data_IF_107836665478
#
_entry.id   IF_107836665478
#
_cell.length_a   1.000
_cell.length_b   1.000
_cell.length_c   1.000
_cell.angle_alpha   90.00
_cell.angle_beta   90.00
_cell.angle_gamma   90.00
#
_symmetry.space_group_name_H-M   'P 1'
#
loop_
_entity.id
_entity.type
_entity.pdbx_description
1 polymer ?
#
# COMPACT_ATOMS: atom_id res chain seq x y z
N UNK A 1 34.81 -22.61 2.88
CA UNK A 1 34.75 -22.13 4.46
C UNK A 1 32.89 -22.00 5.13
N UNK A 2 32.79 -23.27 5.87
CA UNK A 2 31.16 -22.26 6.58
C UNK A 2 31.69 -21.94 7.95
N UNK A 3 31.56 -20.50 8.06
CA UNK A 3 31.64 -20.18 9.64
C UNK A 3 30.28 -20.56 10.20
N UNK A 4 30.43 -21.73 11.40
CA UNK A 4 29.35 -22.04 12.22
C UNK A 4 29.56 -20.79 13.41
N UNK A 5 28.24 -20.30 13.12
CA UNK A 5 27.58 -19.38 14.63
C UNK A 5 27.56 -20.33 15.54
N UNK A 6 27.88 -20.40 16.39
CA UNK A 6 27.89 -21.16 17.46
C UNK A 6 26.36 -21.29 17.85
N UNK A 7 26.25 -22.96 17.53
CA UNK A 7 25.26 -23.49 19.21
C UNK A 7 24.07 -23.96 18.55
N UNK A 8 23.76 -24.37 17.56
CA UNK A 8 22.52 -25.65 16.98
C UNK A 8 23.56 -26.80 15.98
N UNK A 9 23.40 -28.06 15.90
CA UNK A 9 23.57 -29.22 14.74
C UNK A 9 22.28 -29.32 14.49
N UNK A 10 22.15 -29.17 12.50
CA UNK A 10 20.92 -29.49 11.84
C UNK A 10 21.16 -30.86 11.91
N UNK A 11 19.98 -31.42 12.28
CA UNK A 11 19.83 -33.34 11.72
C UNK A 11 20.29 -33.08 10.89
N UNK A 12 21.22 -34.58 10.76
CA UNK A 12 21.90 -35.36 10.14
C UNK A 12 22.55 -36.79 9.96
N UNK A 13 22.61 -37.33 8.57
CA UNK A 13 23.27 -38.52 8.13
C UNK A 13 24.34 -38.48 7.74
N UNK A 14 25.26 -39.04 7.79
CA UNK A 14 26.84 -38.76 7.01
C UNK A 14 27.06 -40.51 6.55
N UNK A 15 27.56 -40.59 5.23
CA UNK A 15 27.61 -41.89 4.31
C UNK A 15 28.88 -42.48 5.32
N UNK A 16 29.36 -43.94 5.42
CA UNK A 16 29.43 -44.31 6.49
C UNK A 16 30.70 -44.85 5.82
N UNK A 17 31.59 -44.60 4.68
CA UNK A 17 32.46 -44.43 3.92
C UNK A 17 32.72 -43.67 3.04
N UNK A 18 34.60 -43.27 2.52
CA UNK A 18 35.10 -43.11 1.80
C UNK A 18 34.58 -43.40 0.40
N UNK A 19 34.66 -42.88 -0.85
CA UNK A 19 34.06 -43.95 -1.99
C UNK A 19 34.85 -43.70 -3.20
N UNK A 20 36.16 -42.82 -3.00
CA UNK A 20 37.48 -42.45 -3.46
C UNK A 20 37.41 -42.12 -5.06
N UNK A 21 36.37 -42.58 -5.82
CA UNK A 21 36.10 -42.03 -7.10
C UNK A 21 35.05 -41.96 -7.70
N UNK A 22 34.08 -41.27 -7.03
CA UNK A 22 32.74 -41.03 -7.76
C UNK A 22 32.55 -39.57 -8.25
N UNK A 23 32.31 -39.59 -9.63
CA UNK A 23 32.02 -38.48 -10.26
C UNK A 23 30.11 -38.13 -10.29
N UNK A 24 30.01 -37.51 -9.64
CA UNK A 24 28.81 -36.64 -8.99
C UNK A 24 28.26 -35.92 -10.62
N UNK A 25 28.80 -35.93 -11.75
CA UNK A 25 28.31 -35.19 -12.89
C UNK A 25 27.83 -36.37 -14.43
N UNK A 26 28.54 -37.11 -14.07
CA UNK A 26 28.18 -38.35 -15.08
C UNK A 26 26.92 -38.87 -14.48
N UNK A 27 26.09 -39.87 -15.53
CA UNK A 27 25.07 -40.95 -15.38
C UNK A 27 25.84 -41.80 -14.22
N UNK A 28 24.50 -42.42 -13.01
CA UNK A 28 25.24 -43.23 -12.38
C UNK A 28 26.31 -44.35 -12.64
N UNK A 29 25.39 -44.56 -13.85
CA UNK A 29 26.33 -45.90 -14.34
C UNK A 29 27.68 -46.00 -15.01
N UNK A 30 28.43 -44.27 -14.92
CA UNK A 30 30.03 -43.59 -15.49
C UNK A 30 30.04 -42.81 -14.19
N UNK A 31 29.63 -43.15 -12.86
CA UNK A 31 30.23 -42.16 -12.04
C UNK A 31 31.06 -42.97 -11.07
N UNK A 32 31.30 -44.45 -11.59
CA UNK A 32 32.37 -44.70 -11.23
C UNK A 32 31.46 -45.64 -9.70
N UNK A 33 30.55 -45.28 -9.35
CA UNK A 33 29.71 -45.89 -8.04
C UNK A 33 29.11 -47.74 -8.17
N UNK A 34 29.28 -48.25 -9.28
CA UNK A 34 28.76 -49.31 -9.63
C UNK A 34 30.39 -50.49 -8.91
N UNK A 35 31.25 -49.73 -8.67
CA UNK A 35 33.02 -50.50 -7.95
C UNK A 35 32.63 -50.36 -6.77
N UNK A 36 31.89 -49.95 -6.18
CA UNK A 36 31.47 -50.04 -4.86
C UNK A 36 30.36 -50.87 -4.47
N UNK A 37 28.99 -50.39 -4.39
CA UNK A 37 28.27 -51.03 -5.01
C UNK A 37 27.22 -51.31 -5.54
N UNK A 38 25.98 -52.23 -5.96
CA UNK A 38 25.60 -52.90 -6.74
C UNK A 38 24.20 -51.99 -6.73
N UNK A 39 23.99 -50.97 -8.11
CA UNK A 39 23.10 -50.15 -8.31
C UNK A 39 22.20 -50.64 -9.80
N UNK A 40 20.89 -50.78 -9.48
CA UNK A 40 20.44 -51.24 -10.76
C UNK A 40 19.63 -50.20 -11.45
N UNK A 41 19.22 -50.90 -12.83
CA UNK A 41 19.09 -50.01 -13.74
C UNK A 41 18.13 -48.52 -13.53
N UNK A 42 16.91 -48.98 -12.90
CA UNK A 42 16.20 -48.23 -11.91
C UNK A 42 15.78 -48.35 -10.14
N UNK A 43 15.44 -47.52 -10.31
CA UNK A 43 14.90 -47.93 -8.80
C UNK A 43 14.39 -46.43 -8.27
N UNK A 44 14.31 -46.83 -6.93
CA UNK A 44 13.91 -45.48 -5.66
C UNK A 44 13.89 -45.40 -4.40
N UNK A 45 14.08 -44.73 -3.40
CA UNK A 45 14.33 -44.53 -2.02
C UNK A 45 13.13 -43.80 -1.74
N UNK A 46 12.73 -43.46 -0.07
CA UNK A 46 11.85 -42.95 0.17
C UNK A 46 12.63 -41.68 1.26
N UNK A 47 12.01 -41.00 1.64
CA UNK A 47 12.48 -40.02 2.47
C UNK A 47 11.59 -39.01 3.28
N UNK A 48 10.93 -39.42 4.34
CA UNK A 48 9.83 -39.06 5.15
C UNK A 48 8.40 -39.37 4.34
N UNK A 49 8.46 -40.60 3.76
CA UNK A 49 7.41 -41.52 2.74
C UNK A 49 7.68 -40.61 1.30
N UNK A 50 7.96 -39.52 0.91
CA UNK A 50 8.13 -39.25 -0.39
C UNK A 50 8.77 -39.72 -1.12
N UNK A 51 8.31 -40.50 -2.40
CA UNK A 51 9.28 -41.68 -3.13
C UNK A 51 10.30 -40.69 -4.35
N UNK A 52 11.62 -40.75 -3.96
CA UNK A 52 12.81 -40.80 -5.14
C UNK A 52 13.25 -41.07 -5.68
N UNK A 53 12.43 -41.55 -6.96
CA UNK A 53 13.05 -42.67 -8.47
C UNK A 53 14.19 -42.32 -8.94
N UNK A 54 15.00 -43.12 -9.88
CA UNK A 54 16.15 -43.08 -10.44
C UNK A 54 16.53 -43.98 -11.86
N UNK A 55 17.23 -43.14 -12.09
CA UNK A 55 18.03 -44.30 -13.49
C UNK A 55 19.37 -43.92 -13.55
N UNK A 56 19.41 -45.48 -13.15
CA UNK A 56 21.08 -45.06 -13.47
C UNK A 56 22.00 -44.47 -14.81
N UNK A 57 21.19 -44.80 -15.76
CA UNK A 57 21.79 -44.70 -17.32
C UNK A 57 21.51 -42.95 -18.03
N UNK A 58 20.76 -42.38 -17.54
CA UNK A 58 20.13 -41.26 -17.16
C UNK A 58 20.22 -39.96 -16.34
N UNK A 59 19.84 -40.59 -15.08
CA UNK A 59 20.40 -39.82 -14.04
C UNK A 59 22.14 -39.66 -13.65
N UNK A 60 21.89 -38.31 -13.32
CA UNK A 60 23.96 -37.98 -12.49
C UNK A 60 23.23 -38.08 -10.99
N UNK A 61 24.50 -38.89 -9.77
CA UNK A 61 24.15 -38.62 -8.84
C UNK A 61 23.86 -36.77 -8.29
N UNK A 62 24.25 -35.62 -9.19
CA UNK A 62 23.92 -34.52 -8.91
C UNK A 62 22.55 -34.28 -9.05
N UNK A 63 22.29 -34.98 -10.55
CA UNK A 63 20.63 -34.70 -10.69
C UNK A 63 19.35 -35.12 -9.77
N UNK A 64 19.85 -36.64 -8.80
CA UNK A 64 19.29 -37.26 -7.71
C UNK A 64 19.32 -36.02 -6.86
N UNK A 65 20.53 -35.61 -6.08
CA UNK A 65 20.97 -34.25 -5.17
C UNK A 65 19.64 -33.10 -5.28
N UNK A 66 19.90 -32.92 -6.36
CA UNK A 66 18.84 -31.29 -6.67
C UNK A 66 16.96 -31.84 -7.06
N UNK A 67 16.93 -33.04 -7.24
CA UNK A 67 15.28 -33.74 -6.85
C UNK A 67 15.14 -33.70 -5.66
N UNK A 68 15.99 -34.37 -4.46
CA UNK A 68 15.91 -34.43 -2.88
C UNK A 68 15.90 -32.84 -2.69
N UNK A 69 16.36 -32.23 -3.08
CA UNK A 69 16.78 -30.78 -2.50
C UNK A 69 14.91 -30.18 -3.08
N UNK A 70 14.49 -30.25 -4.13
CA UNK A 70 13.26 -29.71 -4.20
C UNK A 70 12.15 -30.43 -4.09
N UNK A 71 12.40 -31.76 -3.34
CA UNK A 71 11.14 -32.49 -3.15
C UNK A 71 10.98 -31.56 -2.04
N UNK A 72 9.46 -32.23 -1.51
CA UNK A 72 8.85 -32.36 -0.03
C UNK A 72 8.94 -33.06 0.83
N UNK A 73 10.41 -33.63 1.28
CA UNK A 73 10.58 -34.72 1.88
C UNK A 73 11.18 -34.26 3.25
N UNK A 74 11.45 -32.89 2.80
CA UNK A 74 11.72 -31.57 4.21
C UNK A 74 13.43 -31.96 4.31
N UNK A 75 14.11 -32.49 3.57
CA UNK A 75 15.79 -32.44 3.72
C UNK A 75 16.67 -32.16 2.47
N UNK A 76 17.77 -31.87 2.63
CA UNK A 76 18.94 -32.12 1.53
C UNK A 76 19.78 -33.24 1.32
N UNK A 77 20.64 -32.89 0.20
CA UNK A 77 21.55 -34.33 0.22
C UNK A 77 22.42 -33.16 -0.17
N UNK A 78 23.53 -34.12 0.12
CA UNK A 78 24.94 -33.16 -0.08
C UNK A 78 26.30 -33.92 -0.28
N UNK A 79 27.25 -33.80 -1.35
CA UNK A 79 28.59 -34.42 -1.07
C UNK A 79 29.59 -33.58 -0.77
N UNK A 80 30.47 -33.60 0.26
CA UNK A 80 31.65 -33.12 0.86
C UNK A 80 33.11 -33.74 -0.13
N UNK A 81 33.09 -33.14 -0.92
CA UNK A 81 34.07 -33.40 -1.81
C UNK A 81 35.79 -33.63 -0.51
N UNK A 82 35.94 -33.38 0.69
CA UNK A 82 36.79 -32.96 0.80
C UNK A 82 37.04 -34.10 2.06
N UNK A 83 36.02 -34.63 2.52
CA UNK A 83 35.59 -36.05 3.29
C UNK A 83 35.25 -36.96 2.86
N UNK A 84 35.04 -36.60 1.22
CA UNK A 84 34.31 -37.92 -0.02
C UNK A 84 33.45 -38.21 0.55
N UNK A 85 32.08 -37.86 1.19
CA UNK A 85 31.36 -38.64 1.73
C UNK A 85 29.76 -37.71 1.70
N UNK A 86 28.74 -38.28 1.69
CA UNK A 86 27.19 -38.19 1.40
C UNK A 86 27.02 -37.47 2.40
N UNK A 87 26.23 -36.62 2.30
CA UNK A 87 25.64 -36.20 4.19
C UNK A 87 23.56 -35.56 3.73
N UNK A 88 23.00 -36.50 4.35
CA UNK A 88 21.25 -35.68 4.16
C UNK A 88 21.69 -34.35 5.44
N UNK A 89 20.68 -33.53 5.30
CA UNK A 89 20.55 -32.12 6.18
C UNK A 89 19.35 -32.23 6.19
N UNK A 90 18.83 -31.89 7.39
CA UNK A 90 17.13 -31.46 7.46
C UNK A 90 17.18 -29.56 7.09
N UNK A 91 16.43 -29.56 6.54
CA UNK A 91 15.79 -28.13 6.14
C UNK A 91 15.73 -27.29 7.18
N UNK A 92 15.10 -28.07 7.76
CA UNK A 92 14.75 -27.41 9.49
C UNK A 92 15.72 -26.98 10.28
N UNK A 93 15.70 -26.24 11.46
CA UNK A 93 16.58 -26.76 12.65
C UNK A 93 15.48 -27.35 13.45
N UNK A 94 16.40 -27.82 14.82
CA UNK A 94 15.36 -28.37 15.91
C UNK A 94 15.98 -30.35 16.19
N UNK A 95 15.41 -30.08 16.96
CA UNK A 95 15.20 -32.07 17.46
C UNK A 95 14.30 -32.50 16.28
N UNK A 96 14.68 -32.91 15.04
CA UNK A 96 13.67 -33.31 14.34
C UNK A 96 14.25 -34.60 13.57
N UNK A 97 14.08 -35.59 13.84
CA UNK A 97 14.73 -37.19 13.04
C UNK A 97 13.84 -36.46 11.73
N UNK A 98 14.79 -37.64 10.67
CA UNK A 98 13.49 -37.54 9.42
C UNK A 98 14.24 -39.11 9.06
N UNK A 99 13.13 -39.89 8.45
CA UNK A 99 13.63 -41.56 7.82
C UNK A 99 13.70 -41.43 6.62
N UNK A 100 14.56 -42.67 6.13
CA UNK A 100 15.16 -42.99 5.04
C UNK A 100 15.17 -44.29 4.94
N UNK A 101 14.45 -44.87 3.82
CA UNK A 101 14.54 -46.02 3.35
C UNK A 101 15.05 -46.04 1.30
N UNK A 102 16.13 -47.23 1.10
CA UNK A 102 15.96 -47.52 0.16
C UNK A 102 14.87 -48.86 -0.19
N UNK A 103 14.35 -48.27 -1.46
CA UNK A 103 12.97 -48.66 -1.26
C UNK A 103 13.45 -50.09 -2.24
N UNK A 104 14.20 -49.76 -3.59
CA UNK A 104 14.51 -50.73 -5.01
C UNK A 104 15.76 -49.84 -5.73
N UNK A 105 16.65 -50.98 -5.77
CA UNK A 105 17.68 -50.70 -6.86
C UNK A 105 18.86 -50.23 -6.13
N UNK A 106 18.73 -50.09 -4.69
CA UNK A 106 20.42 -50.12 -4.08
C UNK A 106 21.09 -48.76 -3.80
N UNK A 107 20.41 -47.67 -4.21
CA UNK A 107 21.25 -46.51 -4.71
C UNK A 107 21.51 -45.94 -3.31
N UNK A 108 21.10 -45.57 -2.38
CA UNK A 108 21.24 -44.81 -0.87
C UNK A 108 22.23 -46.02 -0.35
N UNK A 109 22.35 -47.65 -0.27
CA UNK A 109 22.95 -48.53 0.21
C UNK A 109 24.83 -48.53 -0.74
N UNK A 110 24.61 -48.22 -1.66
CA UNK A 110 25.82 -48.14 -2.64
C UNK A 110 26.55 -46.64 -2.25
N UNK A 111 25.65 -45.70 -1.92
CA UNK A 111 26.23 -44.14 -1.36
C UNK A 111 26.64 -44.97 0.48
N UNK A 112 26.30 -45.59 0.91
CA UNK A 112 26.60 -45.67 2.18
C UNK A 112 25.47 -44.75 3.44
N UNK A 113 24.28 -44.09 2.69
CA UNK A 113 23.51 -43.64 3.51
C UNK A 113 22.58 -44.31 4.40
N UNK A 114 22.37 -45.55 4.30
CA UNK A 114 21.77 -46.52 5.19
C UNK A 114 22.18 -47.82 5.26
N UNK A 115 21.70 -47.95 6.45
CA UNK A 115 22.40 -49.34 6.73
C UNK A 115 23.26 -49.58 8.51
N UNK A 116 23.15 -50.57 9.02
CA UNK A 116 23.63 -50.59 10.37
C UNK A 116 24.43 -49.15 11.18
N UNK A 117 25.48 -48.79 10.24
CA UNK A 117 26.50 -47.72 10.95
C UNK A 117 26.01 -46.19 10.32
N UNK A 118 24.73 -46.01 9.86
CA UNK A 118 24.41 -44.69 9.25
C UNK A 118 23.47 -44.09 10.54
N UNK A 119 24.46 -43.31 11.65
CA UNK A 119 24.21 -42.54 13.05
C UNK A 119 23.40 -41.27 12.23
N UNK A 120 22.20 -40.82 12.68
CA UNK A 120 21.75 -39.69 12.66
C UNK A 120 22.26 -38.86 13.96
N UNK A 121 22.78 -37.71 13.55
CA UNK A 121 22.67 -36.68 14.57
C UNK A 121 21.15 -35.82 14.42
N UNK A 122 21.01 -35.51 15.85
CA UNK A 122 20.02 -34.90 15.69
C UNK A 122 20.63 -33.39 16.25
N UNK A 123 19.19 -32.44 15.95
CA UNK A 123 19.71 -31.18 16.12
C UNK A 123 19.16 -30.95 17.58
N UNK A 124 18.82 -29.88 18.44
CA UNK A 124 18.72 -29.26 19.47
C UNK A 124 17.48 -28.46 19.07
N UNK A 125 16.23 -28.56 20.01
CA UNK A 125 15.85 -27.02 19.85
C UNK A 125 16.23 -25.83 20.90
N UNK A 126 15.86 -24.80 20.72
CA UNK A 126 15.83 -23.71 21.49
C UNK A 126 15.18 -23.54 22.63
N UNK A 127 15.55 -23.58 23.61
CA UNK A 127 14.89 -23.52 24.86
C UNK A 127 14.62 -21.71 25.34
N UNK A 128 13.60 -21.31 25.52
CA UNK A 128 13.70 -19.80 26.22
C UNK A 128 12.38 -19.35 27.17
N UNK A 129 12.33 -18.67 28.02
CA UNK A 129 11.20 -18.13 28.66
C UNK A 129 10.83 -16.55 28.56
N UNK A 130 9.81 -15.92 28.94
CA UNK A 130 9.02 -14.67 28.68
C UNK A 130 9.00 -14.56 30.13
N UNK A 131 9.48 -13.18 30.36
CA UNK A 131 9.43 -12.66 31.84
C UNK A 131 9.22 -13.95 32.89
N UNK A 132 9.71 -14.62 33.00
CA UNK A 132 10.56 -15.74 34.03
C UNK A 132 9.71 -16.95 34.04
N UNK A 133 8.21 -16.86 33.36
CA UNK A 133 7.39 -17.75 32.96
C UNK A 133 7.83 -19.19 32.52
N UNK A 134 7.21 -20.22 32.41
CA UNK A 134 7.11 -22.26 31.52
C UNK A 134 8.12 -21.52 30.50
N UNK A 135 8.98 -22.45 30.37
CA UNK A 135 10.21 -23.03 29.57
C UNK A 135 9.59 -23.05 28.39
N UNK A 136 9.18 -22.34 27.03
CA UNK A 136 8.81 -22.55 25.42
C UNK A 136 10.37 -22.91 25.06
N UNK A 137 9.49 -24.32 24.11
CA UNK A 137 10.78 -24.87 23.36
C UNK A 137 10.27 -24.69 21.83
N UNK A 138 11.05 -24.37 20.93
CA UNK A 138 11.20 -24.02 19.46
C UNK A 138 12.32 -25.03 18.85
N UNK A 139 11.63 -25.37 17.60
CA UNK A 139 12.62 -26.29 16.79
C UNK A 139 13.99 -24.97 15.97
N UNK A 140 12.79 -23.59 15.87
CA UNK A 140 13.55 -22.76 15.14
C UNK A 140 14.25 -21.31 15.90
N UNK A 141 15.23 -20.80 15.54
CA UNK A 141 15.74 -19.69 16.55
C UNK A 141 15.08 -18.26 16.11
N UNK A 142 14.28 -18.44 15.45
CA UNK A 142 12.88 -17.44 14.91
C UNK A 142 11.89 -17.65 15.67
N UNK A 143 10.94 -16.90 17.00
CA UNK A 143 9.97 -17.17 17.79
C UNK A 143 9.32 -16.15 17.27
N UNK A 144 8.18 -16.49 16.65
CA UNK A 144 6.87 -15.63 15.82
C UNK A 144 5.64 -15.38 17.32
N UNK A 145 4.73 -14.98 16.69
CA UNK A 145 3.33 -15.28 17.84
C UNK A 145 3.14 -16.64 17.93
N UNK A 146 3.09 -17.52 16.66
CA UNK A 146 2.60 -18.58 16.90
C UNK A 146 3.42 -19.78 18.17
N UNK A 147 4.89 -19.02 18.61
CA UNK A 147 5.90 -20.02 19.61
C UNK A 147 5.68 -19.38 20.98
N UNK A 148 5.50 -17.54 20.76
CA UNK A 148 5.42 -16.82 22.18
C UNK A 148 3.56 -16.26 22.66
N UNK A 149 2.97 -16.54 21.97
CA UNK A 149 1.83 -15.59 22.20
C UNK A 149 1.50 -14.52 21.79
N UNK A 150 2.48 -13.51 21.72
CA UNK A 150 2.99 -12.23 21.90
C UNK A 150 2.64 -11.73 20.22
N UNK A 151 1.52 -11.00 20.08
CA UNK A 151 1.04 -10.42 18.82
C UNK A 151 1.90 -9.29 18.10
N UNK A 152 2.39 -9.63 17.02
CA UNK A 152 3.42 -8.44 16.52
C UNK A 152 4.83 -8.39 17.05
N UNK A 153 4.94 -9.21 17.65
CA UNK A 153 6.49 -10.00 17.92
C UNK A 153 7.11 -10.56 17.92
N UNK A 154 8.28 -10.20 17.02
CA UNK A 154 9.37 -11.62 16.09
C UNK A 154 10.33 -11.39 16.89
N UNK A 155 11.13 -12.42 17.76
CA UNK A 155 12.58 -12.35 17.92
C UNK A 155 13.20 -13.66 17.10
N UNK A 156 14.47 -12.99 16.74
CA UNK A 156 15.75 -13.80 16.38
C UNK A 156 16.72 -14.26 17.08
N UNK A 157 16.68 -15.25 17.60
CA UNK A 157 17.80 -15.62 18.40
C UNK A 157 19.14 -15.65 17.83
N UNK A 158 20.33 -15.24 18.48
CA UNK A 158 21.37 -15.53 17.77
C UNK A 158 22.26 -16.11 18.74
N UNK A 159 22.58 -16.32 20.16
CA UNK A 159 23.25 -16.24 20.85
C UNK A 159 22.33 -16.71 22.77
N UNK A 160 22.28 -17.77 23.42
CA UNK A 160 21.88 -17.96 24.78
C UNK A 160 22.20 -16.55 25.48
N UNK A 161 21.50 -15.92 26.14
CA UNK A 161 21.19 -14.59 27.12
C UNK A 161 19.90 -14.78 27.49
N UNK A 162 20.02 -13.31 28.32
CA UNK A 162 18.38 -12.57 28.47
C UNK A 162 18.95 -11.08 28.48
N UNK A 163 17.66 -11.05 27.56
CA UNK A 163 17.49 -9.47 26.84
C UNK A 163 16.36 -9.00 27.33
N UNK A 164 15.96 -7.53 27.48
CA UNK A 164 14.93 -6.78 28.20
C UNK A 164 14.56 -6.31 27.20
N UNK A 165 13.29 -6.49 26.67
CA UNK A 165 12.43 -5.88 25.66
C UNK A 165 11.54 -5.33 26.37
N UNK A 166 10.77 -3.74 25.68
CA UNK A 166 10.41 -2.67 26.62
C UNK A 166 9.14 -2.35 25.18
N UNK A 167 7.85 -1.83 25.77
CA UNK A 167 7.02 -1.54 24.98
C UNK A 167 6.31 -0.37 25.39
N UNK A 168 6.99 0.70 24.72
CA UNK A 168 6.76 1.66 24.73
C UNK A 168 5.48 2.79 23.91
N UNK A 169 5.04 3.61 24.63
CA UNK A 169 4.07 4.43 23.58
C UNK A 169 4.55 4.74 22.31
N UNK A 170 4.11 4.95 21.44
CA UNK A 170 4.67 5.36 19.96
C UNK A 170 4.10 6.92 19.71
N UNK A 171 4.26 7.94 21.15
CA UNK A 171 4.01 9.53 21.18
C UNK A 171 4.65 9.88 20.17
N UNK A 172 5.75 9.57 18.93
CA UNK A 172 6.15 9.91 18.11
C UNK A 172 5.19 9.88 16.62
N UNK A 173 4.59 8.83 16.81
CA UNK A 173 3.48 8.23 15.40
C UNK A 173 2.28 9.28 16.16
N UNK A 174 1.59 9.50 17.18
CA UNK A 174 0.50 10.39 17.40
C UNK A 174 0.57 11.71 17.46
N UNK A 175 2.30 12.01 17.33
CA UNK A 175 2.60 13.69 17.55
C UNK A 175 2.26 13.69 15.37
N UNK A 176 3.14 12.62 14.65
CA UNK A 176 2.60 12.89 13.49
C UNK A 176 1.40 13.15 12.69
N UNK A 177 -0.07 11.87 13.42
CA UNK A 177 -1.00 12.17 13.00
C UNK A 177 -1.44 13.71 13.35
N UNK A 178 -1.16 14.14 14.66
CA UNK A 178 -1.69 15.68 14.37
C UNK A 178 -1.23 16.89 13.73
N UNK A 179 0.16 16.44 13.25
CA UNK A 179 0.96 17.41 12.29
C UNK A 179 0.11 17.21 11.04
N UNK A 180 0.16 15.67 10.81
CA UNK A 180 -0.84 15.16 9.22
C UNK A 180 -2.22 15.70 9.28
N UNK A 181 -3.10 16.09 9.99
CA UNK A 181 -4.67 16.74 10.72
C UNK A 181 -4.01 17.77 10.43
N UNK A 182 -3.25 19.15 10.86
CA UNK A 182 -3.21 20.08 10.63
C UNK A 182 -2.80 20.77 9.42
N UNK A 183 -1.95 19.74 8.50
CA UNK A 183 -1.74 20.43 7.14
C UNK A 183 -2.88 20.22 6.47
N UNK A 184 -3.40 18.60 6.28
CA UNK A 184 -4.86 18.76 5.62
C UNK A 184 -5.62 19.77 5.89
N UNK A 185 -5.89 20.39 7.05
CA UNK A 185 -6.71 21.17 7.12
C UNK A 185 -6.40 22.45 6.76
N UNK A 186 -4.97 23.02 6.83
CA UNK A 186 -4.23 24.51 5.92
C UNK A 186 -4.39 24.36 4.86
N UNK A 187 -4.32 22.73 4.20
CA UNK A 187 -4.51 22.95 2.57
C UNK A 187 -5.78 22.82 1.97
N UNK A 188 -6.55 22.75 3.03
CA UNK A 188 -7.96 22.94 2.34
C UNK A 188 -8.39 24.24 2.76
N UNK A 189 -7.81 25.03 3.56
CA UNK A 189 -8.29 26.58 4.15
C UNK A 189 -7.40 27.55 2.50
N UNK A 190 -6.18 27.04 2.43
CA UNK A 190 -4.79 27.39 1.62
C UNK A 190 -6.44 27.58 0.18
N UNK A 191 -6.87 26.58 -0.46
CA UNK A 191 -7.94 26.35 -1.54
C UNK A 191 -8.92 26.73 -1.61
N UNK A 192 -9.75 26.87 -0.64
CA UNK A 192 -10.65 27.76 -0.05
C UNK A 192 -10.29 29.11 -0.49
N UNK A 193 -8.99 29.68 0.23
CA UNK A 193 -9.17 30.92 0.30
C UNK A 193 -8.38 31.65 -0.94
N UNK A 194 -7.85 30.78 -1.69
CA UNK A 194 -6.82 30.88 -3.45
C UNK A 194 -8.36 31.14 -4.38
N UNK A 195 -9.15 29.86 -4.07
CA UNK A 195 -10.61 30.24 -4.91
C UNK A 195 -11.77 31.29 -4.94
N UNK A 196 -11.53 31.69 -3.46
CA UNK A 196 -12.50 32.76 -3.19
C UNK A 196 -11.95 33.85 -2.66
N UNK A 197 -10.90 34.61 -2.78
CA UNK A 197 -9.98 36.12 -2.44
C UNK A 197 -10.81 36.80 -3.61
N UNK A 198 -10.76 38.08 -3.11
CA UNK A 198 -10.64 38.85 -4.04
C UNK A 198 -9.76 39.90 -3.47
N UNK A 199 -8.82 40.39 -4.27
CA UNK A 199 -7.39 41.57 -4.14
C UNK A 199 -7.49 42.75 -4.95
N UNK A 200 -7.02 43.19 -4.78
CA UNK A 200 -6.36 44.59 -5.51
C UNK A 200 -4.69 44.30 -5.84
N UNK A 201 -4.46 44.14 -7.10
CA UNK A 201 -2.73 44.21 -7.17
C UNK A 201 -2.21 45.47 -7.11
N UNK A 202 -0.96 45.57 -7.36
CA UNK A 202 -0.34 46.78 -7.66
C UNK A 202 -0.86 48.37 -8.08
N UNK A 203 -1.24 48.05 -9.08
CA UNK A 203 -2.24 48.72 -10.11
C UNK A 203 -3.74 49.35 -9.44
N UNK A 204 -3.72 49.18 -8.39
CA UNK A 204 -5.83 49.45 -8.43
C UNK A 204 -7.03 48.08 -8.84
N UNK A 205 -6.10 47.36 -9.82
CA UNK A 205 -7.23 46.89 -10.25
C UNK A 205 -6.94 44.92 -9.54
N UNK A 206 -8.73 45.23 -9.45
CA UNK A 206 -9.33 43.67 -8.66
C UNK A 206 -9.20 42.62 -9.26
N UNK A 207 -8.61 41.32 -8.49
CA UNK A 207 -8.27 40.26 -8.96
C UNK A 207 -9.22 39.57 -8.22
N UNK A 208 -10.10 38.47 -8.67
CA UNK A 208 -10.86 37.77 -8.37
C UNK A 208 -10.41 36.45 -8.41
N UNK A 209 -10.36 35.43 -7.70
CA UNK A 209 -10.44 33.76 -7.45
C UNK A 209 -11.82 33.57 -8.58
N UNK A 210 -11.78 31.97 -9.14
CA UNK A 210 -13.19 31.26 -9.80
C UNK A 210 -14.67 31.81 -9.00
N UNK A 211 -13.87 31.23 -7.73
CA UNK A 211 -14.95 31.01 -6.94
C UNK A 211 -14.98 32.64 -5.50
N UNK A 212 -14.64 33.85 -6.58
CA UNK A 212 -14.82 34.46 -5.30
C UNK A 212 -16.32 35.22 -5.08
N UNK A 213 -17.17 34.48 -5.76
CA UNK A 213 -18.84 35.35 -5.57
C UNK A 213 -19.82 34.30 -4.84
N UNK A 214 -18.96 33.02 -4.87
CA UNK A 214 -19.72 31.55 -4.69
C UNK A 214 -19.72 31.22 -2.70
N UNK A 215 -20.81 31.55 -2.36
CA UNK A 215 -21.24 31.69 -1.11
C UNK A 215 -20.98 30.30 -0.40
N UNK A 216 -21.33 28.67 -1.07
CA UNK A 216 -21.30 28.16 -0.13
C UNK A 216 -19.90 27.28 -0.53
N UNK A 217 -18.85 27.40 -1.41
CA UNK A 217 -17.53 27.45 -1.17
C UNK A 217 -16.90 27.70 0.54
N UNK A 218 -17.25 29.48 0.31
CA UNK A 218 -16.82 29.90 1.73
C UNK A 218 -17.38 29.23 2.85
N UNK A 219 -18.91 28.97 2.66
CA UNK A 219 -19.47 28.20 3.71
C UNK A 219 -18.86 26.92 4.66
N UNK A 220 -18.27 26.16 3.34
CA UNK A 220 -16.94 25.03 3.41
C UNK A 220 -16.37 25.61 4.55
N UNK A 221 -15.69 26.13 4.69
CA UNK A 221 -14.37 26.94 5.10
C UNK A 221 -14.79 27.55 7.01
N UNK A 222 -15.82 28.05 6.94
CA UNK A 222 -16.69 28.17 8.40
C UNK A 222 -16.95 27.12 8.81
N UNK A 223 -17.76 26.32 8.31
CA UNK A 223 -18.40 24.87 9.05
C UNK A 223 -17.24 23.99 9.50
N UNK A 224 -16.35 23.85 8.33
CA UNK A 224 -15.14 22.95 8.73
C UNK A 224 -14.62 23.66 10.06
N UNK A 225 -14.00 24.97 10.10
CA UNK A 225 -13.74 25.82 11.28
C UNK A 225 -14.54 25.15 12.43
N UNK A 226 -15.88 25.75 12.47
CA UNK A 226 -17.10 25.33 13.81
C UNK A 226 -16.97 23.72 14.31
N UNK A 227 -17.28 22.51 13.28
CA UNK A 227 -16.93 21.87 13.42
C UNK A 227 -15.61 21.52 14.25
N UNK A 228 -14.19 21.49 14.16
CA UNK A 228 -12.88 21.19 14.33
C UNK A 228 -12.67 21.90 15.88
N UNK A 229 -13.40 23.24 16.27
CA UNK A 229 -13.67 23.59 17.36
C UNK A 229 -14.58 23.24 18.67
N UNK A 230 -15.64 22.20 18.19
CA UNK A 230 -16.54 21.59 18.66
C UNK A 230 -15.44 20.40 19.37
N UNK A 231 -16.39 20.68 21.34
CA UNK A 231 -15.79 19.77 22.10
C UNK A 231 -16.48 18.42 22.10
N UNK A 232 -14.90 17.25 22.01
CA UNK A 232 -15.58 16.10 22.56
C UNK A 232 -16.23 15.84 23.50
N UNK A 233 -17.19 15.29 23.75
CA UNK A 233 -17.29 14.56 25.31
C UNK A 233 -17.84 12.86 25.19
N UNK A 234 -16.93 12.71 24.29
CA UNK A 234 -16.45 11.08 24.23
C UNK A 234 -15.43 10.41 24.40
N UNK A 235 -15.97 9.68 26.00
CA UNK A 235 -14.36 9.25 27.19
C UNK A 235 -13.47 10.35 27.17
N UNK A 236 -13.70 11.30 26.54
CA UNK A 236 -12.30 12.71 26.89
C UNK A 236 -12.44 13.25 27.98
N UNK A 237 -11.76 13.30 29.10
CA UNK A 237 -12.04 14.10 30.53
C UNK A 237 -11.02 15.69 30.49
N UNK A 238 -9.36 15.14 29.43
CA UNK A 238 -8.61 16.10 29.92
C UNK A 238 -8.38 17.04 28.36
N UNK A 239 -8.67 16.23 27.19
CA UNK A 239 -7.77 16.63 25.70
C UNK A 239 -9.40 16.96 25.02
N UNK A 240 -10.26 17.81 25.40
CA UNK A 240 -11.58 18.03 24.87
C UNK A 240 -11.96 18.34 23.46
N UNK A 241 -10.81 19.67 23.26
CA UNK A 241 -10.72 19.96 22.19
C UNK A 241 -9.30 19.98 21.71
N UNK A 242 -9.04 20.97 20.49
CA UNK A 242 -7.54 21.33 19.94
C UNK A 242 -6.98 22.06 20.80
N UNK A 243 -7.58 22.92 20.92
CA UNK A 243 -6.44 24.36 22.09
C UNK A 243 -5.78 23.32 23.55
N UNK A 244 -6.53 22.28 23.84
CA UNK A 244 -6.12 21.45 25.14
C UNK A 244 -4.99 20.33 24.79
N UNK A 245 -4.72 20.88 23.41
CA UNK A 245 -3.28 19.88 22.74
C UNK A 245 -2.45 20.82 22.42
N UNK A 246 -2.92 22.22 23.09
CA UNK A 246 -2.18 23.75 22.50
C UNK A 246 -2.02 23.57 20.76
N UNK A 247 -2.72 23.04 20.06
CA UNK A 247 -2.98 22.99 18.80
C UNK A 247 -4.57 24.54 18.36
N UNK A 248 -4.37 25.46 18.06
CA UNK A 248 -5.63 26.72 17.72
C UNK A 248 -5.10 27.16 16.54
N UNK A 249 -6.33 28.29 15.99
CA UNK A 249 -5.74 28.83 14.80
C UNK A 249 -4.88 29.85 15.07
N UNK A 250 -3.97 30.43 13.95
CA UNK A 250 -3.84 31.43 14.00
C UNK A 250 -4.32 32.28 13.86
N UNK A 251 -3.58 34.02 14.85
CA UNK A 251 -4.18 34.84 15.48
C UNK A 251 -5.17 35.92 14.03
N UNK A 252 -4.24 35.73 13.07
CA UNK A 252 -4.20 36.58 11.95
C UNK A 252 -4.84 35.46 10.74
N UNK A 253 -4.96 34.62 11.13
CA UNK A 253 -5.46 33.48 9.46
C UNK A 253 -6.20 32.47 10.04
N UNK A 254 -7.00 31.81 9.15
CA UNK A 254 -7.87 30.72 9.08
C UNK A 254 -7.13 29.69 9.19
N UNK A 255 -5.47 29.85 9.72
CA UNK A 255 -4.85 28.36 9.53
C UNK A 255 -4.68 27.94 10.95
N UNK A 256 -4.67 26.45 11.19
CA UNK A 256 -4.01 25.83 12.67
C UNK A 256 -2.21 25.84 13.03
N UNK A 257 -2.53 26.20 13.95
CA UNK A 257 -0.74 25.79 14.31
C UNK A 257 -0.70 25.41 15.29
N UNK A 258 0.08 24.45 15.55
CA UNK A 258 0.84 24.34 17.23
C UNK A 258 1.33 25.57 17.89
N UNK A 259 0.52 25.90 18.88
CA UNK A 259 0.75 27.02 19.69
C UNK A 259 2.17 26.73 20.90
N UNK A 260 1.61 25.47 21.13
CA UNK A 260 2.70 25.08 22.76
C UNK A 260 2.91 23.71 22.11
N UNK A 261 3.91 22.97 22.22
CA UNK A 261 4.82 22.10 21.49
C UNK A 261 4.71 21.18 22.89
N UNK A 262 5.11 22.18 24.26
CA UNK A 262 5.23 21.26 25.28
C UNK A 262 3.98 20.79 25.51
N UNK A 263 2.67 22.05 25.58
CA UNK A 263 1.14 21.09 25.64
C UNK A 263 1.06 19.97 24.96
N UNK A 264 1.44 19.57 23.58
CA UNK A 264 0.93 18.72 22.67
C UNK A 264 1.86 17.94 22.93
N UNK A 265 3.50 18.22 23.27
CA UNK A 265 3.90 16.55 24.00
C UNK A 265 3.32 16.43 25.44
N UNK A 266 3.22 17.25 26.40
CA UNK A 266 2.36 17.04 27.54
C UNK A 266 1.77 15.73 27.39
N UNK A 267 0.44 16.53 26.39
CA UNK A 267 -0.78 15.40 26.21
C UNK A 267 -0.92 14.45 25.17
N UNK A 268 -0.02 14.04 24.73
CA UNK A 268 0.35 12.74 23.58
C UNK A 268 1.13 11.59 24.62
N UNK A 269 2.36 12.16 25.68
CA UNK A 269 2.49 11.54 26.47
C UNK A 269 1.67 11.07 27.91
N UNK A 270 1.33 11.84 28.01
CA UNK A 270 0.61 11.62 29.29
C UNK A 270 -0.51 11.26 29.74
N UNK A 271 -1.36 11.65 29.18
CA UNK A 271 -2.59 11.28 28.22
C UNK A 271 -3.38 10.91 27.20
N UNK A 272 -2.43 9.51 26.33
CA UNK A 272 -2.74 9.01 25.15
C UNK A 272 -4.18 8.42 25.03
N UNK A 273 -5.19 8.04 25.90
CA UNK A 273 -6.18 7.79 25.91
C UNK A 273 -7.11 8.82 25.53
N UNK A 274 -7.53 9.82 26.30
CA UNK A 274 -7.69 11.20 26.28
C UNK A 274 -7.53 11.60 24.98
N UNK A 275 -6.30 12.14 24.08
CA UNK A 275 -6.21 12.30 23.26
C UNK A 275 -6.68 10.87 21.82
N UNK A 276 -6.48 10.17 22.10
CA UNK A 276 -6.86 9.07 21.27
C UNK A 276 -8.87 9.09 21.16
N UNK A 277 -9.17 9.08 22.20
CA UNK A 277 -11.23 9.70 22.45
C UNK A 277 -11.31 10.83 21.62
N UNK A 278 -10.72 11.91 21.65
CA UNK A 278 -11.11 12.97 21.49
C UNK A 278 -11.07 12.85 19.91
N UNK A 279 -9.51 12.10 19.34
CA UNK A 279 -9.62 11.92 17.80
C UNK A 279 -10.72 11.33 17.57
N UNK A 280 -11.06 9.60 17.91
CA UNK A 280 -11.25 8.49 17.14
C UNK A 280 -12.79 7.96 17.71
N UNK A 281 -13.10 9.11 19.00
CA UNK A 281 -15.02 8.56 19.69
C UNK A 281 -15.86 8.86 18.42
N UNK A 282 -16.57 7.56 18.94
CA UNK A 282 -17.67 7.68 18.00
C UNK A 282 -19.03 7.96 17.57
N UNK A 283 -19.35 8.83 18.80
CA UNK A 283 -20.43 9.96 18.47
C UNK A 283 -20.24 10.99 18.74
N UNK A 284 -19.06 12.36 19.18
CA UNK A 284 -18.13 13.15 19.29
C UNK A 284 -17.19 13.26 19.06
N UNK A 285 -16.24 12.84 18.63
CA UNK A 285 -14.64 12.56 18.14
C UNK A 285 -14.40 13.32 16.99
N UNK A 286 -13.71 14.01 16.90
CA UNK A 286 -13.45 15.14 15.68
C UNK A 286 -13.58 14.60 14.85
N UNK A 287 -12.83 13.16 14.35
CA UNK A 287 -13.11 12.47 12.95
C UNK A 287 -14.49 12.21 12.84
N UNK A 288 -14.92 11.44 13.86
CA UNK A 288 -16.85 11.97 13.23
C UNK A 288 -17.31 13.20 12.98
N UNK A 289 -17.38 14.08 13.65
CA UNK A 289 -17.29 15.29 13.40
C UNK A 289 -17.16 15.77 12.11
N UNK A 290 -15.54 15.57 11.56
CA UNK A 290 -15.35 15.97 10.26
C UNK A 290 -16.06 14.74 9.16
N UNK A 291 -15.87 13.57 9.61
CA UNK A 291 -16.45 12.90 8.47
C UNK A 291 -18.07 13.12 8.20
N UNK A 292 -18.81 13.06 8.97
CA UNK A 292 -19.96 13.66 9.05
C UNK A 292 -20.32 15.19 8.27
N UNK A 293 -19.42 16.23 8.47
CA UNK A 293 -19.54 17.00 7.45
C UNK A 293 -19.02 17.54 5.86
N UNK A 294 -17.98 15.74 5.58
CA UNK A 294 -17.81 15.42 4.08
C UNK A 294 -18.63 15.16 4.02
N UNK A 295 -19.51 14.26 4.31
CA UNK A 295 -20.19 13.63 3.90
C UNK A 295 -21.76 14.41 3.27
N UNK A 296 -21.99 15.29 3.97
CA UNK A 296 -22.85 16.49 4.02
C UNK A 296 -22.56 17.38 1.99
N UNK A 297 -21.28 16.85 2.09
CA UNK A 297 -20.74 18.23 0.69
C UNK A 297 -20.53 17.18 -0.37
N UNK A 298 -20.09 16.01 0.10
CA UNK A 298 -19.16 14.97 -1.12
C UNK A 298 -19.80 14.01 -1.42
N UNK A 299 -21.59 13.88 -0.53
CA UNK A 299 -22.22 12.53 -1.05
C UNK A 299 -23.20 12.67 -2.86
N UNK A 300 -23.70 11.74 -3.22
CA UNK A 300 -24.13 12.13 -4.48
C UNK A 300 -25.53 12.82 -3.75
N UNK A 301 -25.62 13.61 -4.34
CA UNK A 301 -26.83 14.80 -4.13
C UNK A 301 -26.54 15.65 -2.93
N UNK A 302 -25.04 15.54 -2.80
CA UNK A 302 -24.52 16.32 -1.66
C UNK A 302 -24.68 17.60 -2.16
N UNK A 303 -23.80 18.57 -1.26
CA UNK A 303 -24.24 20.42 -1.92
C UNK A 303 -23.63 20.63 -2.77
N UNK A 304 -22.15 19.82 -3.09
CA UNK A 304 -21.48 20.43 -4.00
C UNK A 304 -22.08 19.76 -5.75
N UNK A 305 -22.64 18.40 -5.34
CA UNK A 305 -23.12 17.76 -6.61
C UNK A 305 -24.46 18.50 -7.07
N UNK A 306 -25.59 19.44 -6.05
CA UNK A 306 -26.10 20.09 -6.71
C UNK A 306 -25.61 21.33 -7.32
N UNK A 307 -24.81 22.10 -6.36
CA UNK A 307 -24.46 23.14 -7.06
C UNK A 307 -23.97 22.77 -8.58
N UNK A 308 -23.06 21.96 -8.85
CA UNK A 308 -22.75 21.76 -10.07
C UNK A 308 -23.87 21.57 -11.25
N UNK A 309 -24.84 20.61 -10.57
CA UNK A 309 -26.22 20.48 -11.68
C UNK A 309 -26.80 22.05 -11.49
N UNK A 310 -26.94 22.52 -10.85
CA UNK A 310 -27.52 23.89 -10.83
C UNK A 310 -26.20 24.54 -12.22
N UNK A 311 -25.27 24.84 -12.11
CA UNK A 311 -24.29 25.16 -13.12
C UNK A 311 -24.51 24.75 -14.51
N UNK A 312 -24.66 23.53 -14.32
CA UNK A 312 -24.67 22.94 -15.62
C UNK A 312 -26.18 22.96 -16.69
N UNK A 313 -27.39 23.40 -15.46
CA UNK A 313 -28.41 23.28 -16.06
C UNK A 313 -28.11 24.88 -16.59
N UNK A 314 -27.94 26.05 -15.98
CA UNK A 314 -27.38 27.26 -16.59
C UNK A 314 -27.00 27.66 -17.52
N UNK A 315 -25.65 26.70 -17.83
CA UNK A 315 -25.02 26.79 -18.74
C UNK A 315 -26.05 26.32 -20.14
N UNK A 316 -26.49 25.30 -20.01
CA UNK A 316 -27.78 24.85 -21.23
C UNK A 316 -28.53 25.27 -21.04
N UNK A 317 -29.34 26.45 -20.20
CA UNK A 317 -30.25 27.34 -20.39
C UNK A 317 -29.19 28.62 -21.00
N UNK A 318 -28.51 28.89 -20.85
CA UNK A 318 -27.99 29.94 -21.90
C UNK A 318 -27.30 29.99 -23.19
N UNK A 319 -26.80 28.74 -23.36
CA UNK A 319 -26.50 28.03 -24.71
C UNK A 319 -27.91 27.78 -25.57
N UNK A 320 -29.33 27.65 -25.09
CA UNK A 320 -30.45 28.20 -25.71
C UNK A 320 -30.91 29.00 -25.99
N UNK A 321 -30.57 29.97 -24.98
CA UNK A 321 -30.68 31.88 -24.91
C UNK A 321 -29.92 32.37 -26.54
N UNK A 322 -28.43 32.27 -25.97
CA UNK A 322 -28.05 32.20 -27.49
C UNK A 322 -28.19 32.20 -28.86
N UNK A 323 -28.57 30.83 -28.81
CA UNK A 323 -28.74 30.19 -30.30
C UNK A 323 -30.52 31.06 -30.74
N UNK A 324 -31.55 31.47 -29.94
CA UNK A 324 -32.61 32.18 -29.82
C UNK A 324 -32.03 33.42 -30.32
N UNK A 325 -31.44 34.02 -29.71
CA UNK A 325 -30.70 35.53 -30.25
C UNK A 325 -30.20 35.38 -31.21
N UNK A 326 -29.57 34.51 -31.72
CA UNK A 326 -28.83 34.49 -33.41
C UNK A 326 -29.65 33.99 -34.24
N UNK A 327 -30.96 33.20 -34.06
CA UNK A 327 -31.51 33.31 -35.14
C UNK A 327 -32.44 34.60 -34.91
N UNK A 328 -33.10 35.13 -34.27
CA UNK A 328 -33.86 36.40 -34.28
C UNK A 328 -32.52 37.50 -34.96
N UNK A 329 -31.52 37.63 -34.78
CA UNK A 329 -30.83 38.61 -35.35
C UNK A 329 -30.45 38.37 -37.04
N UNK A 330 -30.38 37.01 -37.32
CA UNK A 330 -30.34 36.52 -38.29
C UNK A 330 -31.56 36.46 -39.16
N UNK A 331 -32.58 36.65 -38.91
CA UNK A 331 -33.81 36.91 -39.32
C UNK A 331 -34.83 38.37 -39.28
N UNK A 332 -33.73 39.25 -38.62
CA UNK A 332 -33.54 41.02 -38.78
C UNK A 332 -32.82 41.34 -39.83
N UNK A 333 -31.73 40.61 -39.58
CA UNK A 333 -31.30 40.83 -41.19
C UNK A 333 -31.30 40.51 -42.23
N UNK A 334 -32.10 39.52 -42.20
CA UNK A 334 -32.49 39.20 -43.59
C UNK A 334 -33.87 40.35 -44.18
N UNK A 335 -34.85 40.38 -42.96
CA UNK A 335 -36.39 41.37 -43.44
C UNK A 335 -35.04 42.48 -43.89
N UNK A 336 -34.27 43.22 -43.08
CA UNK A 336 -33.42 44.59 -43.47
C UNK A 336 -32.83 44.65 -44.72
N UNK A 337 -32.24 42.98 -45.01
CA UNK A 337 -31.67 43.04 -46.62
C UNK A 337 -33.08 43.06 -47.70
N UNK A 338 -33.36 42.66 -47.57
CA UNK A 338 -35.15 42.59 -48.04
C UNK A 338 -35.57 44.26 -48.76
N UNK A 339 -36.03 44.98 -47.22
CA UNK A 339 -36.43 45.97 -47.13
C UNK A 339 -35.36 46.95 -48.26
N UNK A 340 -34.12 46.97 -47.86
CA UNK A 340 -33.43 47.11 -48.79
C UNK A 340 -33.61 47.02 -50.08
N UNK A 341 -33.49 46.16 -50.77
CA UNK A 341 -33.45 45.53 -51.83
C UNK A 341 -34.99 46.55 -52.47
N UNK A 342 -36.33 46.15 -51.83
CA UNK A 342 -37.05 46.93 -52.38
C UNK A 342 -37.21 48.45 -52.48
N UNK A 343 -36.52 49.30 -51.57
CA UNK A 343 -36.04 50.44 -51.57
C UNK A 343 -35.46 50.98 -52.59
N UNK A 344 -34.21 50.07 -52.77
CA UNK A 344 -33.23 50.38 -53.94
C UNK A 344 -34.59 50.23 -55.75
N UNK A 345 -34.95 49.23 -55.53
CA UNK A 345 -36.22 48.83 -56.62
C UNK A 345 -37.30 49.86 -57.04
N UNK A 346 -37.52 51.03 -55.70
CA UNK A 346 -37.93 51.76 -55.91
C UNK A 346 -38.01 52.97 -56.40
N UNK A 347 -36.40 53.40 -55.77
CA UNK A 347 -35.51 54.38 -56.00
C UNK A 347 -35.15 54.16 -57.57
N UNK A 348 -34.78 52.93 -58.09
CA UNK A 348 -34.71 52.69 -59.42
C UNK A 348 -35.70 53.12 -60.60
N UNK A 349 -37.26 52.53 -60.08
CA UNK A 349 -38.65 53.02 -60.41
C UNK A 349 -38.74 54.44 -60.46
N UNK A 350 -38.67 55.01 -59.86
CA UNK A 350 -38.98 56.34 -59.11
C UNK A 350 -37.79 57.42 -60.48
N UNK A 351 -36.46 57.17 -60.38
CA UNK A 351 -35.62 57.83 -61.37
C UNK A 351 -36.17 57.74 -62.88
N UNK A 352 -36.47 56.76 -62.65
CA UNK A 352 -37.20 56.25 -64.20
C UNK A 352 -38.53 57.08 -64.77
N UNK A 353 -39.37 56.81 -63.87
CA UNK A 353 -40.42 57.83 -64.08
C UNK A 353 -40.23 59.44 -63.62
N UNK A 354 -39.18 59.83 -63.27
CA UNK A 354 -38.64 61.44 -63.06
C UNK A 354 -38.19 61.60 -64.21
N UNK A 355 -36.95 60.77 -65.12
CA UNK A 355 -36.59 60.53 -66.67
C UNK A 355 -37.75 61.03 -67.51
N UNK A 356 -38.81 60.24 -67.25
CA UNK A 356 -40.07 60.32 -68.00
C UNK A 356 -40.65 61.14 -68.09
N UNK A 357 -41.03 62.04 -66.73
CA UNK A 357 -41.83 62.99 -66.37
C UNK A 357 -41.27 64.21 -67.44
N UNK A 358 -39.92 64.42 -67.45
CA UNK A 358 -38.75 65.61 -67.67
C UNK A 358 -38.66 65.07 -68.84
N UNK A 359 -38.97 64.57 -69.77
CA UNK A 359 -38.92 64.15 -71.22
C UNK A 359 -40.44 64.59 -71.81
N UNK A 360 -41.24 64.56 -70.73
CA UNK A 360 -42.89 65.22 -71.41
C UNK A 360 -42.99 66.28 -71.26
N UNK A 361 -41.99 67.06 -70.10
CA UNK A 361 -42.19 68.55 -70.19
C UNK A 361 -41.21 69.51 -70.88
N UNK A 362 -40.03 68.71 -71.99
CA UNK A 362 -39.12 69.18 -72.47
C UNK A 362 -39.78 69.16 -74.13
N UNK A 363 -41.15 67.86 -73.99
CA UNK A 363 -41.59 68.14 -75.57
C UNK A 363 -42.87 68.94 -75.90
N UNK A 364 -42.89 69.53 -74.64
CA UNK A 364 -44.02 70.76 -74.63
C UNK A 364 -43.39 72.52 -74.39
#
# INVERSE_FOLDING_TARGET
>A
MRLYSGGVSQPSVTSTHELGVVNINTTIANSGLDAIGSVSDTGSFTINGISISFDKNTDSIRTIMERVDQSSAGVKLFYDKLDDRFHFDNKETGNLGFIIEDTSGGLLSALGLVGAVSTMSLGSNATFSINGGPSITSTSNTFDTAVHGIDGLTIKARSSGTETVEVLADDQGVRKCVDDFVAAYNDIEAFITEKTKIERDSNGKTQKGVLAYNREVRAIGSQLRDTIFKASNDGSTVVRRLMDLGVDFNTFSRKLEVKSETTLNTQIADYPNDVAAYFTGSSTGLGVGVQTLLDQYLKDSGVIDTQKDQLESRVRTLDNSIEREERFIKAQRKQLEESFIKMDSLQSTLQVQQQAIARMFNEL
#
